data_IF_546885413742
#
_entry.id   IF_546885413742
#
_cell.length_a   1.000
_cell.length_b   1.000
_cell.length_c   1.000
_cell.angle_alpha   90.00
_cell.angle_beta   90.00
_cell.angle_gamma   90.00
#
_symmetry.space_group_name_H-M   'P 1'
#
loop_
_entity.id
_entity.type
_entity.pdbx_description
1 polymer ?
#
# COMPACT_ATOMS: atom_id res chain seq x y z
N UNK A 1 9.74 -11.28 13.64
CA UNK A 1 8.95 -11.94 12.51
C UNK A 1 9.25 -13.17 12.61
N UNK A 2 10.50 -13.86 12.53
CA UNK A 2 10.48 -15.82 12.47
C UNK A 2 9.53 -16.26 12.89
N UNK A 3 9.09 -16.29 14.37
CA UNK A 3 8.74 -17.23 15.01
C UNK A 3 7.36 -17.50 14.72
N UNK A 4 6.71 -16.55 14.14
CA UNK A 4 5.05 -16.79 13.57
C UNK A 4 5.27 -17.74 12.85
N UNK A 5 6.27 -17.90 11.76
CA UNK A 5 5.93 -18.78 10.13
C UNK A 5 6.40 -20.25 10.83
N UNK A 6 7.43 -20.58 11.73
CA UNK A 6 7.74 -21.98 11.94
C UNK A 6 6.35 -22.52 12.76
N UNK A 7 5.43 -22.08 13.24
CA UNK A 7 3.86 -23.16 13.54
C UNK A 7 3.13 -23.24 12.29
N UNK A 8 3.67 -22.77 11.25
CA UNK A 8 2.64 -22.75 10.04
C UNK A 8 3.63 -24.34 9.45
N UNK A 9 2.50 -25.31 9.05
CA UNK A 9 2.88 -26.51 8.31
C UNK A 9 3.96 -25.66 6.64
N UNK A 10 4.98 -25.64 6.09
CA UNK A 10 5.50 -25.41 4.71
C UNK A 10 4.73 -25.15 3.84
N UNK A 11 4.09 -26.51 3.13
CA UNK A 11 2.95 -26.26 2.09
C UNK A 11 1.75 -25.32 2.31
N UNK A 12 1.38 -24.85 3.22
CA UNK A 12 0.21 -23.70 3.75
C UNK A 12 0.66 -22.48 4.23
N UNK A 13 2.50 -21.98 3.76
CA UNK A 13 2.64 -20.48 3.97
C UNK A 13 3.56 -20.33 2.78
N UNK A 14 3.63 -18.63 2.28
CA UNK A 14 4.42 -18.18 1.29
C UNK A 14 4.76 -17.31 2.26
N UNK A 15 6.25 -17.29 2.01
CA UNK A 15 7.03 -16.21 2.27
C UNK A 15 7.28 -15.16 1.27
N UNK A 16 7.11 -13.47 1.09
CA UNK A 16 7.75 -12.85 0.59
C UNK A 16 7.75 -11.92 0.57
N UNK A 17 8.68 -11.03 0.00
CA UNK A 17 9.02 -9.42 0.71
C UNK A 17 10.31 -9.30 -0.40
N UNK A 18 10.67 -8.26 0.21
CA UNK A 18 12.32 -7.22 -0.52
C UNK A 18 13.29 -7.20 0.57
N UNK A 19 14.45 -6.55 0.01
CA UNK A 19 15.66 -5.89 0.69
C UNK A 19 16.06 -5.15 -0.78
N UNK A 20 16.39 -3.89 -0.39
CA UNK A 20 16.67 -3.44 -1.07
C UNK A 20 16.06 -3.23 -2.96
N UNK A 21 14.83 -3.65 -3.40
CA UNK A 21 14.13 -3.69 -3.93
C UNK A 21 14.41 -5.63 -4.95
N UNK A 22 14.91 -6.17 -4.16
CA UNK A 22 15.84 -7.27 -4.53
C UNK A 22 14.61 -8.61 -3.62
N UNK A 23 13.90 -9.57 -4.05
CA UNK A 23 13.28 -11.03 -3.05
C UNK A 23 14.55 -10.89 -2.43
N UNK A 24 13.94 -11.41 -1.23
CA UNK A 24 14.88 -11.71 0.38
C UNK A 24 15.42 -13.67 -0.30
N UNK A 25 16.49 -13.73 -0.01
CA UNK A 25 17.21 -15.12 -0.14
C UNK A 25 16.15 -15.84 1.07
N UNK A 26 15.79 -17.11 0.21
CA UNK A 26 15.08 -18.02 0.82
C UNK A 26 13.31 -17.70 0.80
N UNK A 27 13.00 -16.65 0.24
CA UNK A 27 11.54 -16.53 0.33
C UNK A 27 10.95 -17.28 -1.12
N UNK A 28 9.94 -16.83 -1.00
CA UNK A 28 9.26 -18.06 -2.24
C UNK A 28 8.89 -16.94 -3.09
N UNK A 29 8.19 -15.71 -2.72
CA UNK A 29 8.29 -14.54 -3.64
C UNK A 29 8.89 -13.27 -3.80
N UNK A 30 8.95 -12.29 -4.22
CA UNK A 30 9.54 -10.93 -3.96
C UNK A 30 8.02 -10.39 -3.57
N UNK A 31 7.98 -8.89 -4.19
CA UNK A 31 7.13 -7.89 -3.68
C UNK A 31 6.13 -7.73 -4.52
N UNK A 32 6.70 -7.90 -6.29
CA UNK A 32 6.07 -7.89 -7.51
C UNK A 32 4.18 -8.54 -6.72
N UNK A 33 3.19 -7.61 -7.38
CA UNK A 33 2.03 -7.82 -7.46
C UNK A 33 1.83 -8.71 -8.21
N UNK A 34 2.59 -8.70 -9.31
CA UNK A 34 2.12 -9.64 -10.44
C UNK A 34 2.47 -11.18 -10.09
N UNK A 35 3.19 -11.64 -8.96
CA UNK A 35 3.55 -12.56 -8.72
C UNK A 35 2.42 -13.16 -7.80
N UNK A 36 1.80 -12.12 -6.98
CA UNK A 36 0.69 -12.93 -6.03
C UNK A 36 -0.43 -13.22 -6.93
N UNK A 37 -0.50 -14.19 -7.50
CA UNK A 37 -1.79 -14.91 -8.15
C UNK A 37 -2.43 -15.82 -7.27
N UNK A 38 -3.70 -15.97 -7.74
CA UNK A 38 -4.85 -16.99 -6.82
C UNK A 38 -4.15 -18.14 -6.83
N UNK A 39 -3.64 -18.49 -8.16
CA UNK A 39 -2.92 -19.65 -8.08
C UNK A 39 -2.00 -20.25 -6.93
N UNK A 40 -1.05 -19.16 -7.10
CA UNK A 40 -0.06 -19.32 -6.13
C UNK A 40 -0.69 -19.22 -4.60
N UNK A 41 -1.07 -18.19 -4.44
CA UNK A 41 -2.00 -17.92 -3.18
C UNK A 41 -3.16 -18.51 -2.26
N UNK A 42 -3.57 -19.23 -3.21
CA UNK A 42 -5.16 -20.66 -2.95
C UNK A 42 -4.28 -21.20 -1.85
N UNK A 43 -5.62 -21.14 -0.25
CA UNK A 43 -5.75 -21.92 0.42
C UNK A 43 -4.35 -21.52 2.05
N UNK A 44 -3.35 -20.91 1.12
CA UNK A 44 -2.00 -20.55 1.98
C UNK A 44 -1.82 -18.85 2.81
N UNK A 45 -1.36 -19.17 3.33
CA UNK A 45 -0.93 -17.77 4.91
C UNK A 45 0.22 -17.34 4.23
N UNK A 46 -0.05 -15.77 3.94
CA UNK A 46 1.37 -14.98 3.54
C UNK A 46 2.07 -14.15 4.28
N UNK A 47 3.73 -14.42 4.52
CA UNK A 47 4.47 -13.72 5.55
C UNK A 47 5.20 -13.06 4.51
N UNK A 48 5.01 -11.77 4.85
CA UNK A 48 5.31 -10.69 4.28
C UNK A 48 6.75 -9.74 4.94
N UNK A 49 7.48 -9.43 4.59
CA UNK A 49 8.84 -8.28 5.38
C UNK A 49 9.42 -7.31 3.44
N UNK A 50 9.00 -6.36 4.25
CA UNK A 50 9.69 -5.39 3.21
C UNK A 50 10.28 -3.82 3.65
N UNK A 51 10.88 -3.68 3.34
CA UNK A 51 12.31 -2.72 3.83
C UNK A 51 11.30 -1.83 4.60
N UNK A 52 10.10 -1.29 4.60
CA UNK A 52 9.52 0.69 4.91
C UNK A 52 8.30 0.22 5.02
N UNK A 53 6.81 -0.60 4.26
CA UNK A 53 5.79 -1.00 4.69
C UNK A 53 5.73 -1.95 6.18
N UNK A 54 6.40 -2.53 5.85
CA UNK A 54 6.09 -3.63 7.29
C UNK A 54 6.55 -2.83 9.08
N UNK A 55 7.41 -1.97 8.76
CA UNK A 55 7.58 -0.73 9.96
C UNK A 55 6.90 0.10 9.91
N UNK A 56 6.17 0.72 8.97
CA UNK A 56 5.11 1.70 9.05
C UNK A 56 4.06 0.78 9.83
N UNK A 57 3.57 -0.47 9.49
CA UNK A 57 2.22 -1.09 9.84
C UNK A 57 3.01 -0.78 11.49
N UNK A 58 3.69 -1.91 11.96
CA UNK A 58 4.17 -1.73 13.08
C UNK A 58 3.74 -0.70 14.24
N UNK A 59 4.38 0.74 13.24
CA UNK A 59 4.12 2.38 14.34
C UNK A 59 2.69 2.31 14.82
N UNK A 60 1.60 2.07 13.42
CA UNK A 60 0.13 2.43 13.54
C UNK A 60 -0.53 1.05 14.20
N UNK A 61 0.01 -0.16 14.60
CA UNK A 61 -1.00 -1.41 14.89
C UNK A 61 -1.75 -1.06 15.73
N UNK A 62 -1.62 -0.31 16.53
CA UNK A 62 -2.46 0.25 17.81
C UNK A 62 -4.05 0.78 17.40
N UNK A 63 -4.27 1.10 15.99
CA UNK A 63 -4.80 1.87 15.54
C UNK A 63 -6.26 1.06 15.51
N UNK A 64 -7.68 1.98 16.02
CA UNK A 64 -9.11 1.22 16.24
C UNK A 64 -9.21 0.56 14.55
N UNK A 65 -9.03 1.10 13.99
CA UNK A 65 -8.90 0.96 12.62
C UNK A 65 -7.74 0.75 11.55
N UNK A 66 -6.99 -0.39 11.53
CA UNK A 66 -5.90 0.18 10.31
C UNK A 66 -6.24 -0.21 8.96
N UNK A 67 -5.93 -0.08 7.74
CA UNK A 67 -6.06 -0.29 6.34
C UNK A 67 -4.81 -0.10 5.29
N UNK A 68 -4.95 -1.19 5.10
CA UNK A 68 -3.78 -1.08 3.77
C UNK A 68 -4.39 -0.77 2.06
N UNK A 69 -3.87 0.45 1.93
CA UNK A 69 -4.26 1.02 0.68
C UNK A 69 -3.41 1.76 -0.32
N UNK A 70 -3.77 1.20 -1.46
CA UNK A 70 -3.05 1.51 -3.23
C UNK A 70 -3.65 2.20 -3.83
N UNK A 71 -3.19 2.49 -5.03
CA UNK A 71 -4.27 3.35 -5.98
C UNK A 71 -5.52 1.75 -6.55
N UNK A 72 -5.10 0.92 -6.42
CA UNK A 72 -5.92 0.34 -7.15
C UNK A 72 -6.99 -0.01 -6.45
N UNK A 73 -6.85 -0.04 -5.27
CA UNK A 73 -8.00 -0.26 -4.25
C UNK A 73 -8.44 0.83 -3.24
N UNK A 74 -8.20 2.13 -3.74
CA UNK A 74 -8.63 3.25 -3.09
C UNK A 74 -9.75 3.92 -2.87
N UNK A 75 -10.64 3.57 -4.08
CA UNK A 75 -12.11 3.73 -3.85
C UNK A 75 -12.72 2.96 -2.87
N UNK A 76 -12.44 1.36 -2.67
CA UNK A 76 -13.03 0.93 -1.90
C UNK A 76 -12.66 0.78 -0.26
N UNK A 77 -11.33 1.22 -0.30
CA UNK A 77 -10.87 1.94 1.18
C UNK A 77 -11.78 3.01 1.49
N UNK A 78 -11.96 4.18 0.65
CA UNK A 78 -12.32 5.34 0.88
C UNK A 78 -13.66 5.31 1.38
N UNK A 79 -14.45 4.18 0.91
CA UNK A 79 -15.94 3.97 0.69
C UNK A 79 -16.48 3.27 2.32
N UNK A 80 -15.06 2.54 2.84
CA UNK A 80 -15.26 2.00 4.12
C UNK A 80 -14.80 2.75 5.26
N UNK A 81 -14.00 3.87 5.05
CA UNK A 81 -13.41 5.09 5.76
C UNK A 81 -15.07 5.78 6.19
N UNK A 82 -15.29 6.49 4.66
CA UNK A 82 -16.66 6.91 4.67
C UNK A 82 -18.21 6.89 5.55
N UNK A 83 -18.14 5.05 5.87
CA UNK A 83 -19.26 4.35 6.18
C UNK A 83 -19.07 3.95 7.39
N UNK A 84 -17.81 4.07 8.13
CA UNK A 84 -17.05 4.10 9.58
C UNK A 84 -17.54 5.41 10.21
N UNK A 85 -18.10 6.60 9.55
CA UNK A 85 -18.01 7.90 9.90
C UNK A 85 -17.06 8.28 11.18
N UNK A 86 -15.39 8.01 10.75
CA UNK A 86 -14.68 8.49 11.50
C UNK A 86 -14.55 9.76 11.56
N UNK A 87 -14.12 10.09 12.66
CA UNK A 87 -13.68 11.60 12.91
C UNK A 87 -12.37 12.38 12.81
N UNK A 88 -11.63 10.99 13.16
CA UNK A 88 -10.01 11.65 12.47
C UNK A 88 -9.63 10.48 10.99
N UNK A 89 -9.29 10.46 10.79
CA UNK A 89 -7.88 9.68 9.59
C UNK A 89 -7.01 10.23 9.48
N UNK A 90 -5.84 9.12 9.64
CA UNK A 90 -4.15 9.16 9.59
C UNK A 90 -4.03 8.34 8.64
N UNK A 91 -3.78 9.07 7.52
CA UNK A 91 -2.70 8.61 6.08
C UNK A 91 -0.93 8.86 6.58
N UNK A 92 -0.92 7.54 6.67
CA UNK A 92 0.61 7.48 6.60
C UNK A 92 1.26 6.57 5.60
N UNK A 93 2.36 7.71 4.92
CA UNK A 93 2.43 7.05 3.83
C UNK A 93 4.72 6.23 4.39
N UNK A 94 4.40 5.20 3.81
CA UNK A 94 5.75 4.46 4.53
C UNK A 94 7.37 5.20 3.90
N UNK A 95 7.40 5.99 3.33
CA UNK A 95 8.29 6.52 2.43
C UNK A 95 9.54 5.13 2.25
N UNK A 96 10.72 5.89 1.77
CA UNK A 96 11.45 5.13 1.52
C UNK A 96 13.06 5.42 2.05
N UNK A 97 13.48 4.89 3.00
CA UNK A 97 14.99 4.82 3.54
C UNK A 97 14.55 5.70 4.59
N UNK A 98 13.64 6.55 5.35
CA UNK A 98 13.37 7.19 5.93
C UNK A 98 12.72 8.98 5.18
N UNK A 99 13.05 8.87 4.16
CA UNK A 99 12.84 10.03 3.22
C UNK A 99 11.19 10.01 2.59
N UNK A 100 11.12 11.00 1.87
CA UNK A 100 10.04 11.63 1.00
C UNK A 100 9.95 10.42 0.33
N UNK A 101 8.40 9.72 -0.25
CA UNK A 101 7.93 9.09 -1.47
C UNK A 101 6.86 10.01 -2.13
N UNK A 102 7.20 10.16 -3.13
CA UNK A 102 6.35 10.96 -4.43
C UNK A 102 5.46 9.67 -4.72
N UNK A 103 5.46 8.53 -4.33
CA UNK A 103 4.45 7.95 -4.73
C UNK A 103 3.07 7.61 -3.50
N UNK A 104 3.73 7.41 -2.19
CA UNK A 104 3.10 7.36 -1.37
C UNK A 104 2.24 8.62 -1.21
N UNK A 105 3.03 9.79 -1.22
CA UNK A 105 2.07 11.47 -1.56
C UNK A 105 1.26 11.47 -2.57
N UNK A 106 1.38 10.61 -3.33
CA UNK A 106 0.45 10.52 -4.87
C UNK A 106 -0.63 10.07 -4.08
N UNK A 107 -0.62 8.98 -3.64
CA UNK A 107 -1.53 7.72 -2.92
C UNK A 107 -2.17 8.51 -2.28
N UNK A 108 -1.77 9.11 -0.89
CA UNK A 108 -2.53 10.18 -0.08
C UNK A 108 -3.23 11.28 -0.75
N UNK A 109 -2.72 11.99 -1.67
CA UNK A 109 -3.63 12.94 -1.97
C UNK A 109 -4.80 12.39 -2.98
N UNK A 110 -4.83 11.04 -3.37
CA UNK A 110 -5.76 10.79 -4.13
C UNK A 110 -7.10 10.01 -3.27
N UNK A 111 -5.98 9.77 -2.31
CA UNK A 111 -7.35 9.40 -1.14
C UNK A 111 -7.98 10.33 -0.54
N UNK A 112 -7.02 11.18 0.00
CA UNK A 112 -7.88 12.68 0.37
C UNK A 112 -9.10 13.47 -0.17
N UNK A 113 -8.44 13.33 -1.68
CA UNK A 113 -9.52 13.70 -2.97
C UNK A 113 -10.77 13.27 -2.80
N UNK A 114 -10.65 11.96 -2.73
CA UNK A 114 -11.70 11.14 -3.10
C UNK A 114 -12.49 10.96 -1.83
N UNK A 115 -12.58 11.37 -0.78
CA UNK A 115 -13.07 11.34 0.66
C UNK A 115 -13.62 12.92 0.69
N UNK A 116 -13.22 13.93 0.06
CA UNK A 116 -13.56 14.82 0.20
C UNK A 116 -14.70 15.42 -0.82
N UNK A 117 -14.66 14.65 -2.11
CA UNK A 117 -15.78 14.19 -3.43
C UNK A 117 -16.90 13.69 -2.71
N UNK A 118 -16.46 12.86 -1.87
CA UNK A 118 -17.72 12.03 -1.58
C UNK A 118 -18.40 11.81 -0.08
N UNK A 119 -17.53 12.40 0.71
CA UNK A 119 -18.49 12.57 2.43
C UNK A 119 -19.44 13.58 1.66
N UNK A 120 -20.26 13.33 3.04
CA UNK A 120 -21.83 14.51 3.33
C UNK A 120 -21.20 15.10 3.78
N UNK A 121 -20.36 15.13 4.46
CA UNK A 121 -19.91 16.25 5.82
C UNK A 121 -18.50 17.08 5.27
N UNK A 122 -18.01 17.90 5.67
CA UNK A 122 -16.48 18.61 5.51
C UNK A 122 -15.66 17.80 6.28
N UNK A 123 -14.63 17.38 5.23
CA UNK A 123 -13.07 16.86 5.26
C UNK A 123 -12.09 18.12 5.54
N UNK A 124 -11.99 18.37 7.43
CA UNK A 124 -10.44 19.42 7.40
C UNK A 124 -9.26 18.60 7.12
N UNK A 125 -8.54 19.29 6.28
CA UNK A 125 -6.90 19.06 6.06
C UNK A 125 -6.06 19.70 7.15
N UNK A 126 -5.78 18.87 7.98
CA UNK A 126 -4.72 19.33 9.38
C UNK A 126 -3.65 20.10 9.17
N UNK A 127 -2.88 19.57 8.05
CA UNK A 127 -1.19 19.86 7.92
C UNK A 127 -0.65 19.96 6.55
N UNK A 128 0.44 20.53 6.16
CA UNK A 128 0.46 20.92 4.71
C UNK A 128 1.01 19.64 3.99
N UNK A 129 1.57 19.17 4.51
CA UNK A 129 1.91 17.64 3.76
C UNK A 129 0.70 16.71 2.62
N UNK A 130 0.01 16.59 3.75
CA UNK A 130 -1.69 16.21 2.96
C UNK A 130 -2.17 17.36 2.12
N UNK A 131 -2.12 18.72 2.63
CA UNK A 131 -2.43 19.86 1.12
C UNK A 131 -1.41 19.72 -0.28
N UNK A 132 -0.22 19.29 0.47
CA UNK A 132 1.03 18.92 -0.48
C UNK A 132 0.05 18.04 -1.64
N UNK A 133 0.08 17.02 -1.05
CA UNK A 133 -0.29 16.00 -1.33
C UNK A 133 -1.46 15.87 -2.63
N UNK A 134 -2.69 16.49 -2.02
CA UNK A 134 -4.07 17.06 -2.97
C UNK A 134 -3.23 17.69 -4.17
N UNK A 135 -2.31 18.76 -3.84
CA UNK A 135 -2.14 19.51 -5.07
C UNK A 135 -1.10 18.19 -5.90
N UNK A 136 -0.16 17.48 -5.59
CA UNK A 136 0.20 16.22 -6.29
C UNK A 136 -0.34 15.67 -6.79
N UNK A 137 -1.52 15.27 -6.47
CA UNK A 137 -2.56 14.53 -6.99
C UNK A 137 -3.30 15.27 -8.34
N UNK A 138 -3.71 16.12 -7.95
CA UNK A 138 -4.55 16.92 -9.17
C UNK A 138 -3.38 17.04 -10.13
N UNK A 139 -2.25 17.31 -10.23
CA UNK A 139 -0.64 18.02 -11.67
C UNK A 139 -1.16 15.82 -12.25
N UNK A 140 -1.39 15.02 -11.17
CA UNK A 140 -0.52 13.75 -11.76
C UNK A 140 -1.73 13.05 -11.95
N UNK A 141 -3.01 12.86 -11.62
CA UNK A 141 -4.39 11.98 -11.61
C UNK A 141 -4.98 11.64 -13.25
N UNK A 142 -4.44 12.44 -14.37
CA UNK A 142 -4.22 11.61 -15.72
C UNK A 142 -2.91 11.59 -15.82
N UNK A 143 -2.21 11.02 -15.18
CA UNK A 143 -0.81 10.20 -16.13
C UNK A 143 0.21 9.34 -14.54
N UNK A 144 -1.05 8.39 -13.47
CA UNK A 144 0.23 8.26 -12.94
C UNK A 144 0.88 7.34 -12.87
N UNK A 145 0.85 6.58 -14.43
CA UNK A 145 2.01 5.89 -14.41
C UNK A 145 3.13 6.15 -15.07
N UNK A 146 3.36 7.60 -15.13
CA UNK A 146 4.70 8.71 -15.49
C UNK A 146 5.15 9.41 -14.01
N UNK A 147 3.73 9.63 -12.98
CA UNK A 147 4.10 10.16 -11.91
C UNK A 147 5.16 9.05 -10.94
N UNK A 148 4.71 7.78 -11.32
CA UNK A 148 5.48 6.50 -10.40
C UNK A 148 6.68 6.28 -11.14
N UNK A 149 6.88 6.10 -12.55
CA UNK A 149 8.39 6.07 -12.47
C UNK A 149 8.79 7.48 -12.61
N UNK A 150 8.57 8.62 -13.01
CA UNK A 150 9.38 9.71 -12.53
C UNK A 150 9.73 10.32 -11.27
N UNK A 151 9.20 9.00 -10.23
CA UNK A 151 9.79 9.07 -8.73
C UNK A 151 10.96 8.10 -8.58
N UNK A 152 11.97 8.85 -7.36
CA UNK A 152 13.17 8.46 -7.41
C UNK A 152 13.13 6.77 -7.27
N UNK A 153 12.23 6.41 -5.95
CA UNK A 153 11.96 5.22 -6.37
C UNK A 153 11.63 4.31 -7.64
N UNK A 154 11.04 4.78 -8.18
CA UNK A 154 11.04 4.50 -9.48
C UNK A 154 11.83 4.35 -10.83
N UNK A 155 12.82 5.21 -10.87
CA UNK A 155 13.77 5.51 -11.50
C UNK A 155 14.99 4.45 -10.57
N UNK A 156 14.95 4.40 -9.92
CA UNK A 156 15.82 3.14 -9.22
C UNK A 156 15.65 1.63 -9.40
N UNK A 157 14.09 1.29 -9.57
CA UNK A 157 13.53 0.29 -9.86
C UNK A 157 14.01 -0.29 -11.47
N UNK A 158 13.41 0.82 -11.97
CA UNK A 158 14.36 0.74 -13.23
C UNK A 158 15.42 0.17 -13.88
N UNK A 159 16.42 0.90 -13.10
CA UNK A 159 17.80 0.87 -12.79
C UNK A 159 18.52 -0.68 -12.73
N UNK A 160 17.26 -1.54 -11.34
CA UNK A 160 17.05 -3.15 -11.14
C UNK A 160 16.79 -4.24 -12.29
N UNK A 161 16.37 -3.27 -13.36
CA UNK A 161 15.38 -4.87 -14.04
C UNK A 161 14.24 -3.99 -14.72
N UNK A 162 13.56 -4.81 -15.30
CA UNK A 162 12.57 -4.52 -15.98
C UNK A 162 10.85 -4.56 -14.67
N UNK A 163 10.45 -3.77 -14.41
CA UNK A 163 9.74 -3.47 -13.95
C UNK A 163 8.33 -3.06 -14.39
N UNK A 164 8.26 -2.72 -15.97
CA UNK A 164 7.08 -1.88 -16.55
C UNK A 164 5.81 -2.33 -16.25
N UNK A 165 5.46 -3.44 -16.35
CA UNK A 165 4.50 -4.14 -15.99
C UNK A 165 3.71 -4.16 -14.58
N UNK A 166 4.68 -4.27 -13.74
CA UNK A 166 4.53 -3.99 -12.39
C UNK A 166 4.25 -2.11 -12.37
N UNK A 167 4.83 -1.24 -12.89
CA UNK A 167 4.36 0.51 -12.62
C UNK A 167 3.04 0.64 -13.29
N UNK A 168 2.69 -0.30 -14.37
CA UNK A 168 1.34 -0.27 -15.08
C UNK A 168 -0.11 -1.22 -14.31
N UNK A 169 0.89 -2.39 -13.70
CA UNK A 169 -0.07 -2.45 -12.42
C UNK A 169 -0.81 -1.70 -11.61
N UNK A 170 0.64 -1.08 -11.26
CA UNK A 170 0.34 -0.24 -9.68
C UNK A 170 -0.38 1.10 -9.89
N UNK A 171 -0.09 1.85 -10.97
CA UNK A 171 -0.70 2.54 -11.83
C UNK A 171 -2.53 2.84 -12.15
N UNK A 172 -2.73 1.40 -12.14
CA UNK A 172 -4.38 1.71 -12.27
C UNK A 172 -5.00 1.30 -10.81
N UNK A 173 -5.89 2.44 -11.06
CA UNK A 173 -7.17 3.16 -10.31
C UNK A 173 -8.00 2.75 -9.74
N UNK A 174 -8.42 2.29 -8.59
CA UNK A 174 -9.76 1.54 -8.29
C UNK A 174 -10.26 0.14 -8.98
N UNK A 175 -9.66 -0.81 -9.71
CA UNK A 175 -9.34 -1.64 -10.00
C UNK A 175 -9.73 -2.91 -9.04
N UNK A 176 -9.44 -2.85 -7.81
CA UNK A 176 -9.70 -3.71 -7.06
C UNK A 176 -10.75 -3.00 -5.85
N UNK A 177 -11.94 -3.90 -5.55
CA UNK A 177 -12.98 -3.93 -4.56
C UNK A 177 -12.46 -4.77 -3.36
N UNK A 178 -11.48 -4.59 -2.44
CA UNK A 178 -11.06 -5.15 -1.71
C UNK A 178 -10.41 -3.85 -0.96
N UNK A 179 -11.05 -4.21 0.98
CA UNK A 179 -10.03 -3.68 1.91
C UNK A 179 -9.79 -4.50 3.04
N UNK A 180 -8.21 -4.37 2.81
CA UNK A 180 -7.14 -5.43 3.26
C UNK A 180 -7.10 -4.49 4.98
N UNK A 181 -7.91 -4.92 5.91
CA UNK A 181 -7.80 -4.56 7.36
C UNK A 181 -7.41 -5.33 8.33
N UNK A 182 -6.61 -4.55 9.38
CA UNK A 182 -5.92 -5.19 10.23
C UNK A 182 -7.17 -6.00 10.94
N UNK A 183 -6.97 -6.93 11.29
CA UNK A 183 -8.01 -7.81 12.27
C UNK A 183 -7.13 -8.48 13.63
N UNK A 184 -5.95 -8.70 13.61
CA UNK A 184 -5.56 -8.99 14.78
C UNK A 184 -3.87 -8.15 14.65
N UNK A 185 -3.28 -7.79 15.58
CA UNK A 185 -2.18 -7.14 15.64
C UNK A 185 -0.71 -7.69 14.57
N UNK A 186 -0.47 -7.47 13.43
CA UNK A 186 0.69 -7.37 12.51
C UNK A 186 -0.35 -8.85 11.48
N UNK A 187 -1.57 -8.79 11.67
CA UNK A 187 -2.56 -9.94 10.16
C UNK A 187 -3.44 -9.16 9.72
N UNK A 188 -3.34 -8.83 8.58
CA UNK A 188 -4.09 -8.26 7.38
C UNK A 188 -4.97 -9.32 6.55
N UNK A 189 -6.48 -8.93 6.83
CA UNK A 189 -7.05 -10.02 5.57
C UNK A 189 -7.85 -8.80 4.78
N UNK A 190 -8.24 -9.15 3.59
CA UNK A 190 -9.05 -8.45 2.90
C UNK A 190 -10.45 -9.10 3.07
N UNK A 191 -11.38 -8.04 3.40
CA UNK A 191 -12.91 -8.11 3.59
C UNK A 191 -13.55 -7.47 2.33
#
# INVERSE_FOLDING_TARGET
MYKRQIKWQAEKRLMLGERGGKKIEGFDLGNSPLSVTKKVVNGKRLFMSTTNGTKSLQKVQNAKYLFAMSLPNRKAVAEKIITLKSENVLILGSGWEGSYSLEDSLAAGALASYLKENCEFEINILNDELQAALALWDVWKNDILKCLKTATHGKRLTSLGDYEDDFRCCSKLDCLDIVPAQVERGVIRAS
#
